data_IF_297449464181
#
_entry.id   IF_297449464181
#
_cell.length_a   1.000
_cell.length_b   1.000
_cell.length_c   1.000
_cell.angle_alpha   90.00
_cell.angle_beta   90.00
_cell.angle_gamma   90.00
#
_symmetry.space_group_name_H-M   'P 1'
#
loop_
_entity.id
_entity.type
_entity.pdbx_description
1 polymer ?
#
# COMPACT_ATOMS: atom_id res chain seq x y z
N UNK A 1 -26.52 -3.62 -11.65
CA UNK A 1 -26.64 -4.34 -10.20
C UNK A 1 -27.36 -6.02 -10.30
N UNK A 2 -28.39 -6.03 -10.81
CA UNK A 2 -28.44 -7.46 -11.63
C UNK A 2 -27.63 -7.96 -11.50
N UNK A 3 -26.37 -7.67 -12.76
CA UNK A 3 -25.67 -7.79 -13.35
C UNK A 3 -24.18 -8.47 -11.92
N UNK A 4 -24.28 -7.65 -11.04
CA UNK A 4 -22.92 -8.21 -10.04
C UNK A 4 -23.94 -9.09 -9.00
N UNK A 5 -25.05 -9.01 -8.43
CA UNK A 5 -25.77 -9.73 -7.52
C UNK A 5 -26.06 -11.31 -8.39
N UNK A 6 -26.36 -11.15 -9.80
CA UNK A 6 -26.31 -12.81 -10.18
C UNK A 6 -25.13 -12.98 -10.15
N UNK A 7 -23.91 -12.36 -10.83
CA UNK A 7 -22.71 -13.25 -10.75
C UNK A 7 -22.05 -13.56 -9.25
N UNK A 8 -22.37 -13.13 -8.49
CA UNK A 8 -22.24 -13.32 -7.57
C UNK A 8 -22.94 -14.22 -6.11
N UNK A 9 -24.68 -14.65 -7.35
CA UNK A 9 -25.51 -15.23 -6.29
C UNK A 9 -25.92 -15.23 -5.10
N UNK A 10 -26.44 -13.49 -5.19
CA UNK A 10 -26.86 -13.01 -4.17
C UNK A 10 -28.38 -12.37 -4.39
N UNK A 11 -29.65 -12.25 -3.81
CA UNK A 11 -30.51 -11.19 -3.91
C UNK A 11 -29.83 -10.11 -3.88
N UNK A 12 -30.71 -8.60 -4.24
CA UNK A 12 -30.21 -7.37 -4.57
C UNK A 12 -30.93 -6.50 -3.19
N UNK A 13 -31.54 -7.22 -2.82
CA UNK A 13 -31.77 -6.91 -0.90
C UNK A 13 -30.77 -7.40 -0.01
N UNK A 14 -29.86 -8.30 -0.39
CA UNK A 14 -28.68 -8.68 0.79
C UNK A 14 -27.28 -7.97 0.48
N UNK A 15 -27.49 -7.56 -0.65
CA UNK A 15 -26.55 -6.55 -1.63
C UNK A 15 -26.40 -5.45 -0.57
N UNK A 16 -27.46 -4.70 -0.11
CA UNK A 16 -27.78 -3.69 -0.20
C UNK A 16 -27.71 -3.20 1.53
N UNK A 17 -28.09 -4.43 2.00
CA UNK A 17 -27.68 -5.04 4.08
C UNK A 17 -26.53 -4.31 4.14
N UNK A 18 -25.37 -4.78 2.86
CA UNK A 18 -23.93 -4.82 3.65
C UNK A 18 -23.19 -3.62 2.48
N UNK A 19 -23.72 -2.88 1.66
CA UNK A 19 -23.08 -2.19 0.80
C UNK A 19 -24.58 -1.15 0.43
N UNK A 20 -24.14 0.33 0.70
CA UNK A 20 -25.18 1.46 0.72
C UNK A 20 -24.96 1.48 -1.04
N UNK A 21 -23.78 1.37 -1.34
CA UNK A 21 -24.11 1.63 -2.73
C UNK A 21 -22.80 0.25 -3.78
N UNK A 22 -23.07 0.20 -4.85
CA UNK A 22 -21.71 -0.57 -5.80
C UNK A 22 -20.66 -0.24 -5.39
N UNK A 23 -20.31 1.09 -5.27
CA UNK A 23 -18.90 1.52 -4.98
C UNK A 23 -18.11 0.54 -3.94
N UNK A 24 -19.19 0.65 -2.58
CA UNK A 24 -18.38 0.02 -1.52
C UNK A 24 -18.32 -1.10 -1.30
N UNK A 25 -18.70 -1.77 -2.73
CA UNK A 25 -17.87 -2.92 -2.90
C UNK A 25 -16.72 -3.16 -3.41
N UNK A 26 -16.26 -2.70 -4.44
CA UNK A 26 -15.38 -2.36 -5.12
C UNK A 26 -13.99 -1.46 -4.18
N UNK A 27 -14.74 -0.99 -3.32
CA UNK A 27 -13.65 -0.36 -1.73
C UNK A 27 -12.98 -1.13 -1.07
N UNK A 28 -13.97 -2.21 -0.55
CA UNK A 28 -13.82 -3.16 0.46
C UNK A 28 -12.06 -3.42 0.06
N UNK A 29 -11.36 -4.35 -0.88
CA UNK A 29 -10.71 -5.00 -1.01
C UNK A 29 -9.23 -3.81 -0.84
N UNK A 30 -9.69 -2.82 -1.16
CA UNK A 30 -8.92 -1.81 -1.71
C UNK A 30 -8.08 -1.11 -0.01
N UNK A 31 -9.60 -0.61 0.59
CA UNK A 31 -8.91 -0.92 2.39
C UNK A 31 -8.69 -2.11 2.95
N UNK A 32 -8.78 -3.22 2.50
CA UNK A 32 -8.29 -3.87 3.22
C UNK A 32 -6.52 -4.36 2.75
N UNK A 33 -5.80 -4.19 0.96
CA UNK A 33 -4.71 -3.32 1.11
C UNK A 33 -4.21 -2.41 1.74
N UNK A 34 -4.70 -1.16 1.88
CA UNK A 34 -4.39 -0.24 2.35
C UNK A 34 -3.80 -0.55 4.38
N UNK A 35 -5.02 -1.00 4.41
CA UNK A 35 -4.91 -1.94 6.21
C UNK A 35 -3.71 -2.28 6.33
N UNK A 36 -3.33 -3.35 5.38
CA UNK A 36 -2.05 -4.50 5.05
C UNK A 36 -1.50 -3.71 5.68
N UNK A 37 -0.65 -2.30 4.48
CA UNK A 37 0.49 -1.65 4.32
C UNK A 37 0.46 -0.76 6.08
N UNK A 38 -0.50 -0.77 6.61
CA UNK A 38 -0.43 0.37 8.06
C UNK A 38 -0.23 -0.88 8.70
N UNK A 39 -0.35 -1.64 8.97
CA UNK A 39 -0.29 -3.09 9.81
C UNK A 39 1.76 -3.39 9.79
N UNK A 40 1.61 -3.19 8.56
CA UNK A 40 3.16 -3.69 8.72
C UNK A 40 4.07 -2.24 8.73
N UNK A 41 4.00 -1.52 8.56
CA UNK A 41 4.40 -0.38 8.78
C UNK A 41 4.45 0.16 10.44
N UNK A 42 3.18 -0.45 10.64
CA UNK A 42 3.24 -0.44 12.58
C UNK A 42 3.97 -1.29 13.23
N UNK A 43 3.96 -2.49 12.76
CA UNK A 43 4.59 -3.82 13.18
C UNK A 43 6.10 -3.64 12.71
N UNK A 44 6.88 -2.56 12.48
CA UNK A 44 8.43 -2.94 11.93
C UNK A 44 8.95 -2.60 13.12
N UNK A 45 10.35 -3.28 13.74
CA UNK A 45 10.85 -2.70 14.45
C UNK A 45 11.38 -1.25 14.14
N UNK A 46 11.76 -0.43 15.65
CA UNK A 46 12.38 0.56 15.26
C UNK A 46 14.13 0.58 14.54
N UNK A 47 14.06 1.10 13.91
CA UNK A 47 16.04 0.78 13.18
C UNK A 47 15.54 0.02 11.89
N UNK A 48 14.81 -1.21 11.71
CA UNK A 48 14.67 -1.96 9.81
C UNK A 48 14.59 -0.14 8.92
N UNK A 49 14.99 -0.30 8.00
CA UNK A 49 15.42 0.54 6.99
C UNK A 49 13.86 0.32 6.42
N UNK A 50 13.48 2.04 5.64
CA UNK A 50 12.07 2.19 5.44
C UNK A 50 12.19 1.41 4.00
N UNK A 51 12.88 1.10 2.65
CA UNK A 51 13.09 0.21 2.14
C UNK A 51 12.35 -1.50 2.39
N UNK A 52 12.88 -1.53 3.25
CA UNK A 52 13.09 -3.37 3.66
C UNK A 52 11.60 -3.29 4.60
N UNK A 53 10.80 -1.79 5.00
CA UNK A 53 9.88 -2.21 5.55
C UNK A 53 8.12 -2.19 4.78
N UNK A 54 8.83 -1.24 3.65
CA UNK A 54 8.03 -1.05 2.38
C UNK A 54 7.61 -2.52 1.47
N UNK A 55 8.70 -2.90 1.04
CA UNK A 55 8.97 -4.33 0.47
C UNK A 55 7.88 -5.87 1.20
N UNK A 56 8.85 -5.72 2.71
CA UNK A 56 7.21 -6.69 3.15
C UNK A 56 5.97 -6.78 3.24
N UNK A 57 5.27 -5.41 3.16
CA UNK A 57 4.37 -4.46 3.29
C UNK A 57 4.34 -4.81 1.76
N UNK A 58 4.57 -4.45 0.97
CA UNK A 58 3.89 -5.12 -0.43
C UNK A 58 3.61 -6.46 -0.81
N UNK A 59 4.90 -7.36 -0.29
CA UNK A 59 4.44 -8.74 -0.39
C UNK A 59 3.44 -9.00 0.05
N UNK A 60 3.08 -8.31 1.14
CA UNK A 60 1.62 -8.60 2.25
C UNK A 60 0.80 -8.85 1.04
N UNK A 61 0.64 -7.63 0.57
CA UNK A 61 -0.55 -7.22 -0.30
C UNK A 61 -0.26 -8.08 -1.75
N UNK A 62 0.64 -8.45 -2.01
CA UNK A 62 1.00 -9.46 -3.36
C UNK A 62 0.21 -10.42 -2.54
N UNK A 63 0.36 -11.20 -1.65
CA UNK A 63 -0.18 -12.03 -1.19
C UNK A 63 -1.46 -12.21 -0.85
N UNK A 64 -2.29 -11.42 -1.01
CA UNK A 64 -3.31 -11.13 -0.16
C UNK A 64 -4.47 -10.86 -1.85
N UNK A 65 -3.56 -10.27 -2.56
CA UNK A 65 -4.08 -10.01 -4.25
C UNK A 65 -4.27 -12.06 -5.24
N UNK A 66 -3.01 -12.49 -4.81
CA UNK A 66 -3.32 -13.60 -5.08
C UNK A 66 -4.27 -14.74 -4.46
N UNK A 67 -4.34 -14.77 -3.23
CA UNK A 67 -5.69 -15.54 -2.33
C UNK A 67 -6.87 -14.93 -2.87
N UNK A 68 -6.93 -13.44 -3.29
CA UNK A 68 -8.46 -13.13 -3.53
C UNK A 68 -8.30 -12.91 -5.42
N UNK A 69 -7.66 -13.54 -6.50
CA UNK A 69 -7.62 -13.04 -7.61
C UNK A 69 -8.80 -13.22 -8.65
N UNK A 70 -9.84 -14.57 -7.86
CA UNK A 70 -11.11 -14.35 -8.74
C UNK A 70 -11.92 -12.91 -8.01
N UNK A 71 -11.95 -13.03 -6.95
CA UNK A 71 -12.80 -11.54 -6.46
C UNK A 71 -11.95 -10.52 -7.11
N UNK A 72 -10.52 -10.08 -7.53
CA UNK A 72 -10.58 -9.04 -7.74
C UNK A 72 -10.81 -8.67 -9.09
N UNK A 73 -10.60 -10.07 -9.78
CA UNK A 73 -10.87 -10.28 -11.28
C UNK A 73 -12.21 -9.63 -11.45
N UNK A 74 -12.93 -10.14 -10.79
CA UNK A 74 -14.86 -9.79 -11.25
C UNK A 74 -14.70 -8.06 -10.76
N UNK A 75 -14.29 -7.76 -9.86
CA UNK A 75 -14.40 -6.11 -9.20
C UNK A 75 -13.22 -5.32 -10.13
N UNK A 76 -12.40 -6.14 -11.27
CA UNK A 76 -11.66 -4.87 -12.00
C UNK A 76 -12.42 -4.49 -13.14
N UNK A 77 -13.16 -6.39 -14.03
CA UNK A 77 -14.10 -6.29 -14.93
C UNK A 77 -15.33 -5.22 -14.46
N UNK A 78 -16.01 -5.31 -13.34
CA UNK A 78 -17.45 -4.40 -12.95
C UNK A 78 -16.54 -2.63 -13.20
N UNK A 79 -15.67 -2.35 -12.65
CA UNK A 79 -15.18 -1.37 -12.49
C UNK A 79 -14.27 -0.41 -13.88
N UNK A 80 -14.17 -1.42 -14.81
CA UNK A 80 -14.18 -1.25 -15.89
C UNK A 80 -15.17 -0.54 -17.28
N UNK A 81 -16.59 -1.92 -17.12
CA UNK A 81 -17.66 -1.76 -17.68
C UNK A 81 -18.21 -0.30 -17.02
N UNK A 82 -18.20 0.29 -15.93
CA UNK A 82 -19.25 0.98 -15.20
C UNK A 82 -17.94 2.69 -15.30
N UNK A 83 -18.59 3.54 -16.46
CA UNK A 83 -17.55 4.35 -16.32
C UNK A 83 -17.61 5.23 -15.87
N UNK A 84 -18.82 5.28 -14.72
CA UNK A 84 -18.68 5.89 -13.12
C UNK A 84 -17.97 6.04 -12.17
N UNK A 85 -17.39 4.14 -12.36
CA UNK A 85 -16.36 3.59 -11.43
C UNK A 85 -14.35 3.55 -11.39
N UNK A 86 -14.57 4.69 -12.75
CA UNK A 86 -13.40 5.19 -13.26
C UNK A 86 -12.23 5.77 -12.75
N UNK A 87 -12.97 6.67 -11.55
CA UNK A 87 -12.43 7.52 -10.45
C UNK A 87 -12.37 6.54 -9.15
N UNK A 88 -12.21 5.48 -9.15
CA UNK A 88 -11.85 4.50 -8.37
C UNK A 88 -11.14 3.14 -8.52
N UNK A 89 -10.67 3.45 -9.64
CA UNK A 89 -9.29 2.42 -9.81
C UNK A 89 -8.29 2.33 -8.75
N UNK A 90 -8.01 0.71 -8.40
CA UNK A 90 -7.50 0.16 -7.16
C UNK A 90 -5.81 0.48 -7.82
N UNK A 91 -5.44 1.52 -7.45
CA UNK A 91 -3.98 2.36 -7.22
C UNK A 91 -4.38 2.91 -6.11
N UNK A 92 -3.03 3.28 -5.18
CA UNK A 92 -2.77 4.19 -4.23
C UNK A 92 -3.01 5.00 -4.85
N UNK A 93 -3.93 6.07 -4.29
CA UNK A 93 -3.85 7.30 -4.11
C UNK A 93 -3.15 8.24 -3.94
N UNK A 94 -2.26 9.16 -4.51
CA UNK A 94 -1.25 10.47 -3.95
C UNK A 94 -1.64 10.44 -2.78
N UNK A 95 -3.03 10.94 -2.05
CA UNK A 95 -3.14 10.97 -0.16
C UNK A 95 -2.55 9.51 0.21
N UNK A 96 -2.44 8.47 -0.43
CA UNK A 96 -2.55 7.84 0.38
C UNK A 96 -0.70 7.29 0.36
N UNK A 97 -0.15 7.44 -0.63
CA UNK A 97 1.46 7.61 -0.81
C UNK A 97 1.91 8.64 0.29
N UNK A 98 1.13 9.99 0.51
CA UNK A 98 1.61 10.76 1.43
C UNK A 98 1.40 10.36 3.11
N UNK A 99 0.49 9.49 3.14
CA UNK A 99 -0.04 8.83 4.44
C UNK A 99 1.01 8.21 4.84
N UNK A 100 1.43 7.05 3.83
CA UNK A 100 2.53 5.89 3.82
C UNK A 100 3.75 6.51 4.71
N UNK A 101 3.93 7.82 3.74
CA UNK A 101 5.31 8.54 4.06
C UNK A 101 4.90 9.07 5.62
N UNK A 102 4.14 9.61 5.97
CA UNK A 102 4.13 9.95 7.45
C UNK A 102 3.98 9.11 8.24
N UNK A 103 3.81 7.57 7.86
CA UNK A 103 3.64 6.61 8.98
C UNK A 103 5.03 6.42 9.30
N UNK A 104 5.58 6.13 7.98
CA UNK A 104 7.48 5.90 7.86
C UNK A 104 7.95 6.93 8.54
N UNK A 105 7.72 8.41 8.32
CA UNK A 105 8.85 9.12 9.49
C UNK A 105 8.57 8.97 10.96
N UNK A 106 7.21 8.91 10.90
CA UNK A 106 6.86 8.48 12.75
C UNK A 106 7.26 7.37 13.14
N UNK A 107 7.20 6.56 13.06
CA UNK A 107 8.15 5.21 12.92
C UNK A 107 9.20 5.30 13.17
N UNK A 108 10.04 6.11 12.66
CA UNK A 108 11.62 6.28 12.54
C UNK A 108 11.85 7.39 13.52
N UNK A 109 11.18 8.62 13.85
CA UNK A 109 10.95 9.55 14.93
C UNK A 109 10.62 9.03 16.59
N UNK A 110 9.98 7.68 16.74
CA UNK A 110 10.11 7.15 17.83
C UNK A 110 11.25 6.81 18.78
N UNK A 111 11.38 7.20 19.92
CA UNK A 111 12.82 7.19 20.40
C UNK A 111 13.05 5.88 20.64
N UNK A 112 14.38 4.84 20.51
CA UNK A 112 14.42 3.87 21.29
C UNK A 112 13.57 3.70 22.42
N UNK A 113 12.85 2.34 22.60
CA UNK A 113 11.98 1.91 24.07
C UNK A 113 13.52 2.01 25.14
N UNK A 114 14.30 3.21 25.55
CA UNK A 114 15.31 3.22 26.95
C UNK A 114 14.50 2.54 27.75
N UNK A 115 15.32 1.30 28.32
CA UNK A 115 15.83 0.81 29.38
C UNK A 115 16.34 2.32 29.93
N UNK A 116 15.49 2.21 31.54
CA UNK A 116 15.40 3.62 32.40
C UNK A 116 16.96 3.61 32.57
N UNK A 117 17.65 4.43 32.36
CA UNK A 117 18.77 5.41 33.03
C UNK A 117 18.11 6.48 33.36
N UNK A 118 18.26 7.16 34.36
CA UNK A 118 18.22 8.24 35.32
C UNK A 118 19.26 8.68 35.24
N UNK A 119 19.59 10.05 34.70
CA UNK A 119 20.30 11.15 35.03
C UNK A 119 21.10 11.83 33.72
N UNK A 120 20.49 13.19 32.97
CA UNK A 120 21.65 13.74 32.83
C UNK A 120 20.67 15.05 31.97
N UNK A 121 21.10 16.35 32.54
CA UNK A 121 19.84 17.57 32.06
C UNK A 121 20.61 17.87 30.48
N UNK A 122 20.64 17.88 29.94
CA UNK A 122 20.89 18.27 28.32
C UNK A 122 20.09 19.39 27.32
N UNK A 123 20.25 20.20 27.18
CA UNK A 123 19.61 21.67 26.56
C UNK A 123 18.34 21.31 25.79
N UNK A 124 17.59 22.48 25.61
CA UNK A 124 16.29 22.26 25.05
C UNK A 124 16.60 22.56 23.45
N UNK A 125 16.70 21.18 22.14
CA UNK A 125 16.67 21.26 21.07
C UNK A 125 15.95 22.31 21.17
N UNK A 126 16.14 23.26 19.91
CA UNK A 126 14.86 24.21 19.09
C UNK A 126 14.52 23.35 18.64
N UNK A 127 13.11 23.21 18.43
CA UNK A 127 12.17 23.30 17.15
C UNK A 127 12.28 23.80 16.68
N UNK A 128 13.12 24.00 15.50
CA UNK A 128 12.80 24.46 13.89
C UNK A 128 11.80 24.38 13.08
N UNK A 129 10.53 25.27 12.82
CA UNK A 129 9.33 24.86 12.32
C UNK A 129 9.08 23.98 10.69
N UNK A 130 10.67 24.58 10.33
CA UNK A 130 11.12 24.26 8.78
C UNK A 130 10.86 22.55 8.65
N UNK A 131 10.10 22.28 7.67
CA UNK A 131 9.96 20.96 7.17
C UNK A 131 11.54 20.39 6.27
N UNK A 132 12.47 19.30 7.11
CA UNK A 132 13.85 19.43 6.70
C UNK A 132 13.62 19.00 5.60
N UNK A 133 14.39 18.93 4.46
CA UNK A 133 14.80 18.61 2.74
C UNK A 133 14.69 17.14 2.94
N UNK A 134 14.42 16.32 4.18
CA UNK A 134 14.24 14.71 3.90
C UNK A 134 13.49 13.96 3.30
N UNK A 135 12.29 14.70 3.26
CA UNK A 135 10.95 13.83 2.94
C UNK A 135 10.76 13.62 1.31
N UNK A 136 11.44 14.48 0.46
CA UNK A 136 11.04 13.82 -1.21
C UNK A 136 11.50 12.43 -1.03
N UNK A 137 12.68 12.10 -0.55
CA UNK A 137 13.35 10.70 -0.20
C UNK A 137 12.60 9.67 -0.35
N UNK A 138 12.06 10.22 0.97
CA UNK A 138 11.22 8.89 1.57
C UNK A 138 9.73 8.81 0.67
N UNK A 139 9.23 10.31 0.19
CA UNK A 139 8.06 10.27 -0.85
C UNK A 139 8.22 9.18 -1.94
N UNK A 140 9.42 9.74 -2.66
CA UNK A 140 9.96 8.85 -3.93
C UNK A 140 9.68 7.58 -3.48
N UNK A 141 10.89 7.02 -2.43
CA UNK A 141 10.95 5.47 -2.54
C UNK A 141 9.19 4.76 -2.31
N UNK A 142 8.45 5.85 -1.67
CA UNK A 142 6.56 5.31 -1.16
C UNK A 142 5.95 5.16 -2.65
N UNK A 143 6.44 6.39 -3.69
CA UNK A 143 5.92 6.22 -5.00
C UNK A 143 6.52 5.42 -5.64
N UNK A 144 7.85 5.54 -5.72
CA UNK A 144 8.36 4.12 -6.71
C UNK A 144 7.71 2.21 -6.39
N UNK A 145 7.92 2.52 -5.05
CA UNK A 145 7.67 1.03 -4.38
C UNK A 145 6.03 0.29 -4.86
N UNK A 146 5.27 1.96 -4.33
CA UNK A 146 3.60 1.51 -4.73
C UNK A 146 3.39 1.59 -6.52
N UNK A 147 4.39 2.00 -7.22
CA UNK A 147 4.59 2.13 -8.70
C UNK A 147 4.87 0.39 -9.26
N UNK A 148 6.16 -0.31 -8.36
CA UNK A 148 6.43 -1.42 -8.23
C UNK A 148 5.15 -2.62 -7.95
N UNK A 149 4.16 -2.12 -7.15
CA UNK A 149 3.51 -3.62 -7.05
C UNK A 149 2.20 -3.01 -8.21
N UNK A 150 2.00 -1.37 -8.64
CA UNK A 150 0.69 -1.52 -9.49
C UNK A 150 1.34 -2.08 -10.97
N UNK A 151 2.66 -2.22 -11.37
CA UNK A 151 2.84 -2.51 -12.87
C UNK A 151 3.23 -4.16 -12.48
N UNK A 152 3.66 -5.00 -10.84
CA UNK A 152 3.88 -5.99 -10.57
C UNK A 152 1.92 -6.94 -11.10
N UNK A 153 0.69 -6.12 -9.99
CA UNK A 153 -0.90 -6.68 -10.06
C UNK A 153 -1.25 -6.46 -11.78
N UNK A 154 -0.95 -5.53 -12.71
CA UNK A 154 -0.98 -5.33 -14.25
C UNK A 154 -0.39 -6.48 -14.91
N UNK A 155 0.41 -7.12 -14.58
CA UNK A 155 1.36 -8.41 -15.26
C UNK A 155 0.60 -9.20 -14.92
N UNK A 156 0.36 -9.70 -13.32
CA UNK A 156 0.15 -10.88 -12.79
C UNK A 156 -1.66 -11.34 -12.97
N UNK A 157 -2.17 -10.22 -13.67
CA UNK A 157 -3.83 -10.19 -13.79
C UNK A 157 -3.54 -10.41 -15.44
N UNK A 158 -2.59 -10.22 -16.51
CA UNK A 158 -2.29 -10.50 -17.28
C UNK A 158 -1.93 -11.76 -17.96
N UNK A 159 -1.15 -12.47 -16.93
CA UNK A 159 -0.29 -13.41 -17.72
C UNK A 159 -0.67 -14.28 -16.43
N UNK A 160 -0.08 -15.86 -16.94
CA UNK A 160 -0.19 -16.62 -15.54
C UNK A 160 1.74 -16.92 -15.32
N UNK A 161 1.98 -16.36 -14.29
CA UNK A 161 3.28 -16.24 -13.52
C UNK A 161 3.54 -17.25 -13.12
N UNK A 162 4.27 -18.23 -13.15
CA UNK A 162 4.93 -19.27 -12.23
C UNK A 162 5.23 -19.12 -11.17
N UNK A 163 6.32 -18.02 -10.69
CA UNK A 163 6.20 -17.52 -8.91
C UNK A 163 5.60 -16.07 -8.90
N UNK A 164 4.73 -15.79 -9.00
CA UNK A 164 3.80 -14.15 -9.12
C UNK A 164 4.71 -13.70 -7.42
N UNK A 165 5.17 -14.28 -6.49
CA UNK A 165 5.78 -13.50 -5.52
C UNK A 165 7.48 -13.06 -5.58
N UNK A 166 8.05 -14.44 -6.08
CA UNK A 166 9.36 -13.87 -6.32
C UNK A 166 9.25 -13.08 -7.35
N UNK A 167 8.30 -12.76 -8.17
CA UNK A 167 8.37 -11.66 -9.82
C UNK A 167 8.54 -10.51 -8.76
N UNK A 168 7.11 -10.44 -7.63
CA UNK A 168 6.99 -8.81 -6.92
C UNK A 168 8.58 -8.73 -6.30
N UNK A 169 8.70 -9.39 -5.75
CA UNK A 169 10.30 -9.22 -5.15
C UNK A 169 11.14 -8.77 -5.64
N UNK A 170 11.27 -9.25 -7.03
CA UNK A 170 12.38 -9.11 -7.80
C UNK A 170 12.07 -7.20 -7.98
N UNK A 171 10.86 -7.32 -8.76
CA UNK A 171 10.55 -5.70 -9.36
C UNK A 171 10.71 -4.96 -7.87
N UNK A 172 10.72 -5.09 -6.61
CA UNK A 172 10.82 -4.29 -5.18
C UNK A 172 12.28 -4.18 -5.03
N UNK A 173 13.14 -5.10 -5.21
CA UNK A 173 14.67 -4.98 -5.10
C UNK A 173 14.93 -3.84 -5.85
N UNK A 174 14.57 -4.47 -7.24
CA UNK A 174 15.37 -3.02 -8.37
C UNK A 174 14.81 -1.87 -7.84
N UNK A 175 13.51 -1.49 -7.55
CA UNK A 175 13.46 0.12 -7.13
C UNK A 175 14.24 0.37 -6.23
N UNK A 176 14.36 -0.71 -4.85
CA UNK A 176 15.43 -0.22 -3.77
C UNK A 176 17.09 -0.12 -3.53
N UNK A 177 17.59 -0.75 -4.90
CA UNK A 177 18.71 -0.91 -5.26
C UNK A 177 19.65 0.45 -5.76
N UNK A 178 18.20 1.59 -6.76
CA UNK A 178 18.97 2.35 -8.03
C UNK A 178 18.03 3.72 -7.61
N UNK A 179 17.95 3.87 -6.23
CA UNK A 179 17.83 5.65 -6.10
C UNK A 179 18.55 6.65 -6.32
N UNK A 180 19.83 5.98 -6.91
CA UNK A 180 21.09 6.81 -7.24
C UNK A 180 21.41 6.90 -8.52
N UNK A 181 21.24 6.20 -9.54
CA UNK A 181 21.08 6.25 -10.61
C UNK A 181 20.22 6.71 -12.18
N UNK A 182 18.85 6.67 -11.63
CA UNK A 182 17.73 7.18 -12.27
C UNK A 182 18.23 8.56 -13.19
N UNK A 183 19.28 9.49 -12.58
CA UNK A 183 19.13 11.06 -13.39
C UNK A 183 20.77 10.45 -13.90
N UNK A 184 20.67 10.24 -14.97
CA UNK A 184 21.62 10.49 -16.23
C UNK A 184 20.48 10.97 -17.73
#
# INVERSE_FOLDING_TARGET
MQDICAAAAIAPRTFHRYFAAKEDVVAEPVRRMTALVHERIAAAPPGTPDAEVLREAMLAVGRFVIDHRELLTALRTVARESAHLRGTQPGVRPDEEHTIAELLRARTEQPPATTTEPGAPGSPRAHSPHPRPGDWRRRLLVGCTVAALRIWYDEYLRADLDDPIAHLDEILRAVHIEPGRLLV
#
